data_IF_538159288579
#
_entry.id   IF_538159288579
#
_cell.length_a   1.000
_cell.length_b   1.000
_cell.length_c   1.000
_cell.angle_alpha   90.00
_cell.angle_beta   90.00
_cell.angle_gamma   90.00
#
_symmetry.space_group_name_H-M   'P 1'
#
loop_
_entity.id
_entity.type
_entity.pdbx_description
1 polymer ?
#
# COMPACT_ATOMS: atom_id res chain seq x y z
N UNK A 1 28.08 -1.14 38.25
CA UNK A 1 27.08 -1.81 37.46
C UNK A 1 26.03 -0.63 36.96
N UNK A 2 26.10 0.41 36.88
CA UNK A 2 25.49 1.65 36.15
C UNK A 2 25.34 1.67 34.58
N UNK A 3 26.64 1.20 33.84
CA UNK A 3 26.79 0.88 32.50
C UNK A 3 25.99 0.07 31.93
N UNK A 4 25.39 -1.10 32.54
CA UNK A 4 24.71 -2.29 32.04
C UNK A 4 23.07 -1.91 31.74
N UNK A 5 22.70 -1.29 32.92
CA UNK A 5 21.28 -0.48 32.30
C UNK A 5 20.76 -0.23 31.42
N UNK A 6 21.54 0.91 30.97
CA UNK A 6 21.59 2.00 29.87
C UNK A 6 21.63 1.43 28.86
N UNK A 7 22.24 -0.25 28.75
CA UNK A 7 22.30 -0.48 27.35
C UNK A 7 20.98 -1.75 27.11
N UNK A 8 20.48 -2.45 28.42
CA UNK A 8 19.13 -2.68 27.85
C UNK A 8 18.19 -1.91 27.61
N UNK A 9 17.93 -0.84 27.93
CA UNK A 9 17.41 0.18 28.25
C UNK A 9 16.97 0.60 26.70
N UNK A 10 18.22 1.13 26.12
CA UNK A 10 18.27 1.66 24.68
C UNK A 10 17.92 0.32 23.48
N UNK A 11 18.03 -0.92 23.87
CA UNK A 11 17.94 -1.65 22.97
C UNK A 11 16.43 -2.11 23.24
N UNK A 12 15.69 -2.27 24.49
CA UNK A 12 14.02 -2.50 24.13
C UNK A 12 13.60 -1.67 23.64
N UNK A 13 13.95 0.16 23.22
CA UNK A 13 13.42 1.51 22.70
C UNK A 13 13.34 1.06 20.74
N UNK A 14 14.60 0.45 20.92
CA UNK A 14 15.16 0.17 19.27
C UNK A 14 14.03 -0.92 18.61
N UNK A 15 13.85 -2.04 19.68
CA UNK A 15 13.24 -3.29 19.65
C UNK A 15 11.58 -2.77 19.60
N UNK A 16 11.35 -2.28 20.02
CA UNK A 16 9.71 -1.91 20.20
C UNK A 16 9.18 -0.70 18.69
N UNK A 17 10.29 0.00 18.45
CA UNK A 17 9.71 0.65 17.56
C UNK A 17 9.62 -0.48 15.92
N UNK A 18 10.31 -1.65 15.89
CA UNK A 18 10.34 -2.24 15.33
C UNK A 18 8.73 -2.78 14.58
N UNK A 19 8.27 -3.01 15.66
CA UNK A 19 7.23 -4.05 15.66
C UNK A 19 5.27 -2.83 15.42
N UNK A 20 6.06 -1.73 15.44
CA UNK A 20 4.88 -1.00 14.75
C UNK A 20 4.98 -0.60 13.31
N UNK A 21 5.52 -0.79 13.00
CA UNK A 21 5.39 -0.58 11.34
C UNK A 21 4.66 -1.87 10.25
N UNK A 22 3.76 -0.78 10.29
CA UNK A 22 2.58 -1.30 9.16
C UNK A 22 2.87 -1.73 7.87
N UNK A 23 2.93 -3.13 7.81
CA UNK A 23 3.80 -4.13 6.95
C UNK A 23 2.97 -4.10 5.58
N UNK A 24 3.70 -4.08 4.24
CA UNK A 24 3.32 -3.75 2.73
C UNK A 24 3.87 -4.77 1.98
N UNK A 25 2.86 -5.63 1.17
CA UNK A 25 3.34 -7.07 0.35
C UNK A 25 2.67 -6.58 -0.57
N UNK A 26 2.43 -7.70 -1.93
CA UNK A 26 1.96 -7.99 -3.25
C UNK A 26 0.29 -8.31 -2.69
N UNK A 27 0.23 -8.46 -1.65
CA UNK A 27 -1.17 -9.23 -1.31
C UNK A 27 -1.86 -8.17 0.14
N UNK A 28 -1.25 -7.65 0.71
CA UNK A 28 -1.29 -6.63 2.09
C UNK A 28 -1.10 -5.43 2.03
N UNK A 29 -2.31 -4.51 2.52
CA UNK A 29 -0.85 -2.95 2.75
C UNK A 29 -1.42 -2.99 3.90
N UNK A 30 -0.45 -2.93 5.21
CA UNK A 30 -1.08 -2.95 6.76
C UNK A 30 -1.92 -4.05 6.62
N UNK A 31 -3.12 -3.19 6.96
CA UNK A 31 -4.09 -4.21 7.88
C UNK A 31 -5.59 -4.40 6.58
N UNK A 32 -5.21 -3.97 5.60
CA UNK A 32 -5.84 -4.00 4.30
C UNK A 32 -4.84 -5.09 2.93
N UNK A 33 -6.23 -5.76 3.31
CA UNK A 33 -5.71 -7.11 2.07
C UNK A 33 -6.29 -6.70 0.42
N UNK A 34 -5.92 -7.32 -0.53
CA UNK A 34 -6.47 -7.03 -1.88
C UNK A 34 -7.65 -7.80 -1.90
N UNK A 35 -8.42 -8.50 -1.50
CA UNK A 35 -9.31 -9.46 -1.62
C UNK A 35 -10.41 -8.82 -0.25
N UNK A 36 -10.26 -7.57 0.26
CA UNK A 36 -10.96 -7.23 1.16
C UNK A 36 -12.19 -6.69 0.44
N UNK A 37 -13.42 -6.22 0.99
CA UNK A 37 -14.87 -5.31 0.50
C UNK A 37 -14.72 -4.72 1.14
N UNK A 38 -15.26 -3.66 0.67
CA UNK A 38 -15.87 -2.12 0.94
C UNK A 38 -15.79 -2.09 2.34
N UNK A 39 -17.31 -2.98 2.67
CA UNK A 39 -17.31 -3.30 4.59
C UNK A 39 -16.19 -3.79 5.03
N UNK A 40 -15.58 -4.65 4.67
CA UNK A 40 -14.63 -5.22 5.71
C UNK A 40 -13.17 -4.00 5.65
N UNK A 41 -13.19 -3.27 4.63
CA UNK A 41 -12.36 -2.21 5.15
C UNK A 41 -13.21 -0.87 5.72
N UNK A 42 -14.34 -1.01 6.29
CA UNK A 42 -14.80 0.39 6.98
C UNK A 42 -15.30 -0.55 8.15
N UNK A 43 -14.98 -1.45 8.72
CA UNK A 43 -14.88 -2.24 9.56
C UNK A 43 -13.60 -2.00 10.77
N UNK A 44 -12.69 -1.73 10.05
CA UNK A 44 -11.01 -1.20 10.67
C UNK A 44 -10.99 -0.11 11.16
N UNK A 45 -12.13 0.88 11.17
CA UNK A 45 -12.59 2.11 11.69
C UNK A 45 -13.76 2.48 12.23
N UNK A 46 -14.41 1.76 13.22
CA UNK A 46 -15.78 1.74 13.48
C UNK A 46 -16.06 3.10 14.10
N UNK A 47 -15.30 3.65 14.84
CA UNK A 47 -15.23 4.78 15.56
C UNK A 47 -15.72 5.89 14.59
N UNK A 48 -14.63 6.11 13.41
CA UNK A 48 -14.75 7.25 12.66
C UNK A 48 -15.19 7.23 11.60
N UNK A 49 -15.80 8.32 11.15
CA UNK A 49 -16.71 8.47 9.58
C UNK A 49 -15.46 8.18 8.44
N UNK A 50 -15.62 6.78 7.96
CA UNK A 50 -15.07 6.62 6.78
C UNK A 50 -16.04 7.67 5.48
N UNK A 51 -14.51 8.33 4.81
CA UNK A 51 -15.31 9.09 3.95
C UNK A 51 -15.04 8.66 2.65
N UNK A 52 -16.54 8.33 1.87
CA UNK A 52 -16.57 6.94 1.23
C UNK A 52 -17.10 8.12 0.24
N UNK A 53 -16.75 8.53 -1.32
CA UNK A 53 -16.99 9.12 -2.44
C UNK A 53 -17.25 8.29 -3.86
N UNK A 54 -18.39 8.41 -3.91
CA UNK A 54 -18.74 7.94 -5.13
C UNK A 54 -19.37 8.67 -5.91
N UNK A 55 -18.53 9.92 -6.71
CA UNK A 55 -18.09 10.54 -7.47
C UNK A 55 -17.62 9.80 -8.76
N UNK A 56 -17.08 8.91 -8.47
CA UNK A 56 -17.24 7.72 -9.64
C UNK A 56 -17.60 6.64 -9.40
N UNK A 57 -18.94 6.75 -9.87
CA UNK A 57 -20.04 5.15 -9.74
C UNK A 57 -19.29 3.47 -9.98
N UNK A 58 -18.28 3.50 -10.42
CA UNK A 58 -17.55 2.48 -11.01
C UNK A 58 -16.16 1.83 -10.67
N UNK A 59 -15.65 2.67 -9.91
CA UNK A 59 -14.37 2.65 -8.67
C UNK A 59 -14.30 3.90 -7.76
N UNK A 60 -15.37 3.67 -6.96
CA UNK A 60 -15.45 4.50 -5.86
C UNK A 60 -14.34 4.36 -5.00
N UNK A 61 -14.57 5.70 -4.48
CA UNK A 61 -12.82 5.83 -3.48
C UNK A 61 -13.22 6.01 -1.61
N UNK A 62 -12.13 5.47 -1.11
CA UNK A 62 -12.69 6.23 0.62
C UNK A 62 -11.03 5.96 1.01
N UNK A 63 -11.29 7.50 1.83
CA UNK A 63 -10.11 7.37 2.78
C UNK A 63 -10.22 6.80 4.17
N UNK A 64 -9.18 6.15 4.49
CA UNK A 64 -9.90 5.85 6.17
C UNK A 64 -8.31 6.06 7.09
N UNK A 65 -8.63 6.35 8.35
CA UNK A 65 -7.42 6.30 9.32
C UNK A 65 -6.95 5.29 10.26
N UNK A 66 -5.98 4.53 9.87
CA UNK A 66 -5.80 2.89 10.78
C UNK A 66 -4.91 2.97 11.50
N UNK A 67 -4.81 2.75 12.69
CA UNK A 67 -3.33 3.41 13.82
C UNK A 67 -2.71 4.55 13.39
N UNK A 68 -3.59 5.81 13.26
CA UNK A 68 -3.21 6.71 12.34
C UNK A 68 -2.41 7.19 11.59
N UNK A 69 -2.59 6.30 10.56
CA UNK A 69 -2.22 6.21 9.17
C UNK A 69 -3.31 6.49 8.16
N UNK A 70 -2.77 7.40 7.08
CA UNK A 70 -3.99 7.68 6.13
C UNK A 70 -3.73 6.78 5.61
N UNK A 71 -4.66 6.31 4.70
CA UNK A 71 -5.33 5.17 3.37
C UNK A 71 -6.06 5.87 2.59
N UNK A 72 -5.65 5.53 1.14
CA UNK A 72 -6.31 6.31 0.37
C UNK A 72 -7.07 5.03 -0.90
N UNK A 73 -7.85 4.41 -0.39
CA UNK A 73 -8.57 3.06 -1.36
C UNK A 73 -9.73 3.41 -1.97
N UNK A 74 -9.12 2.99 -3.92
CA UNK A 74 -10.21 3.25 -4.48
C UNK A 74 -10.80 1.33 -4.89
N UNK A 75 -12.13 0.73 -5.31
CA UNK A 75 -12.94 -0.20 -5.06
C UNK A 75 -13.16 -0.28 -6.62
N UNK A 76 -13.58 -1.27 -6.65
CA UNK A 76 -14.19 -2.48 -8.17
C UNK A 76 -15.10 -2.57 -7.82
N UNK A 77 -16.23 -2.60 -8.82
CA UNK A 77 -17.83 -3.63 -8.49
C UNK A 77 -17.30 -5.03 -9.09
N UNK A 78 -17.06 -5.89 -8.27
CA UNK A 78 -17.14 -7.51 -8.10
C UNK A 78 -18.85 -7.58 -9.15
N UNK A 79 -18.78 -8.05 -10.05
CA UNK A 79 -19.92 -8.60 -10.82
C UNK A 79 -20.87 -10.10 -10.32
N UNK A 80 -19.38 -10.63 -9.65
CA UNK A 80 -20.24 -12.25 -9.51
C UNK A 80 -20.29 -11.98 -8.20
N UNK A 81 -19.65 -11.54 -6.86
CA UNK A 81 -20.24 -11.29 -5.96
C UNK A 81 -21.34 -9.98 -5.67
N UNK A 82 -21.18 -8.91 -6.48
CA UNK A 82 -22.18 -7.92 -6.65
C UNK A 82 -21.89 -7.01 -5.72
N UNK A 83 -20.33 -6.75 -4.86
CA UNK A 83 -19.95 -6.07 -3.81
C UNK A 83 -18.59 -5.28 -4.71
N UNK A 84 -18.51 -4.04 -3.65
CA UNK A 84 -17.04 -3.36 -4.10
C UNK A 84 -16.24 -4.01 -3.80
N UNK A 85 -14.87 -4.12 -4.21
CA UNK A 85 -14.00 -5.27 -3.82
C UNK A 85 -12.60 -4.20 -3.81
N UNK A 86 -11.54 -4.34 -3.05
CA UNK A 86 -10.17 -3.61 -2.94
C UNK A 86 -9.44 -3.39 -4.48
N UNK A 87 -9.73 -2.30 -4.91
CA UNK A 87 -8.95 -2.40 -6.21
C UNK A 87 -7.32 -1.92 -6.04
N UNK A 88 -7.42 -0.66 -5.35
CA UNK A 88 -6.13 0.11 -5.23
C UNK A 88 -6.37 0.52 -3.40
N UNK A 89 -4.95 0.32 -2.94
CA UNK A 89 -4.88 0.80 -1.40
C UNK A 89 -3.64 1.87 -1.49
N UNK A 90 -3.26 2.90 -1.43
CA UNK A 90 -2.14 4.06 -1.28
C UNK A 90 -2.01 4.72 -0.11
N UNK A 91 -0.92 4.96 0.24
CA UNK A 91 -0.31 5.66 1.22
C UNK A 91 0.92 6.00 1.19
N UNK A 92 1.20 7.58 1.77
CA UNK A 92 2.35 8.19 1.89
C UNK A 92 2.90 8.96 2.84
N UNK A 93 1.97 7.53 3.84
CA UNK A 93 3.06 7.59 5.65
C UNK A 93 4.15 7.20 6.17
N UNK A 94 4.61 8.03 6.95
CA UNK A 94 6.08 7.47 6.88
C UNK A 94 6.32 5.81 7.76
N UNK A 95 5.06 5.73 8.37
CA UNK A 95 4.95 4.38 9.41
C UNK A 95 4.94 3.58 8.64
N UNK A 96 4.26 3.47 7.01
CA UNK A 96 4.78 1.77 6.67
C UNK A 96 6.02 1.69 6.03
N UNK A 97 6.02 0.47 6.26
CA UNK A 97 7.07 -0.46 5.45
C UNK A 97 6.78 -1.91 4.72
N UNK A 98 8.05 -2.17 4.04
CA UNK A 98 7.97 -3.25 3.17
C UNK A 98 8.49 -3.84 4.17
N UNK A 99 8.39 -5.34 4.14
CA UNK A 99 8.76 -6.51 4.55
C UNK A 99 10.54 -6.46 4.56
N UNK A 100 11.06 -6.41 3.66
CA UNK A 100 12.10 -5.73 3.34
C UNK A 100 13.04 -4.37 3.87
N UNK A 101 12.29 -3.65 4.81
CA UNK A 101 12.64 -2.32 5.23
C UNK A 101 12.56 -1.44 4.38
N UNK A 102 11.74 -1.22 2.70
CA UNK A 102 11.46 -0.49 2.23
C UNK A 102 10.79 0.66 2.92
N UNK A 103 10.63 1.96 2.90
CA UNK A 103 9.18 2.60 3.64
C UNK A 103 9.78 4.16 2.64
N UNK A 104 8.27 4.49 3.34
CA UNK A 104 8.71 6.66 2.42
C UNK A 104 10.16 6.92 2.61
N UNK A 105 10.61 7.83 2.20
CA UNK A 105 11.97 8.49 1.80
C UNK A 105 13.20 7.19 1.80
N UNK A 106 12.82 6.39 1.34
CA UNK A 106 13.80 5.42 0.58
C UNK A 106 14.37 5.69 -0.39
N UNK A 107 15.86 5.04 -1.28
CA UNK A 107 16.02 5.70 -2.40
C UNK A 107 15.41 4.67 -3.60
N UNK A 108 15.61 4.70 -4.75
CA UNK A 108 15.51 3.78 -5.49
C UNK A 108 16.73 2.76 -6.14
N UNK A 109 18.01 2.95 -5.24
CA UNK A 109 18.84 2.20 -5.01
C UNK A 109 18.82 1.46 -3.86
N UNK A 110 18.24 1.71 -2.78
CA UNK A 110 17.56 0.48 -1.99
C UNK A 110 16.52 -0.73 -2.84
N UNK A 111 15.70 0.19 -3.28
CA UNK A 111 14.33 -0.44 -4.63
C UNK A 111 15.52 -1.71 -5.23
N UNK A 112 16.65 -1.55 -5.99
CA UNK A 112 17.25 -1.86 -6.90
C UNK A 112 17.98 -3.04 -5.95
N UNK A 113 18.49 -2.63 -4.59
CA UNK A 113 19.60 -3.65 -3.81
C UNK A 113 17.97 -4.95 -3.64
N UNK A 114 16.99 -4.45 -3.26
CA UNK A 114 16.12 -5.63 -2.48
C UNK A 114 15.33 -6.23 -3.42
N UNK A 115 15.17 -5.63 -4.71
CA UNK A 115 14.13 -6.51 -5.39
C UNK A 115 14.58 -6.58 -6.66
N UNK A 116 15.57 -6.54 -6.94
CA UNK A 116 16.40 -6.66 -8.23
C UNK A 116 16.28 -8.14 -9.20
N UNK A 117 15.92 -9.22 -8.19
CA UNK A 117 15.53 -10.76 -8.38
C UNK A 117 14.41 -10.92 -9.11
N UNK A 118 13.31 -9.90 -8.67
CA UNK A 118 11.85 -9.98 -9.07
C UNK A 118 11.22 -9.38 -10.32
N UNK A 119 10.33 -9.69 -10.63
CA UNK A 119 9.49 -9.13 -12.44
C UNK A 119 9.26 -7.54 -11.74
N UNK A 120 10.12 -7.03 -12.65
CA UNK A 120 10.22 -5.19 -12.03
C UNK A 120 9.72 -4.48 -13.05
N UNK A 121 8.89 -3.73 -13.10
CA UNK A 121 8.46 -2.52 -13.87
C UNK A 121 9.04 -1.23 -13.72
N UNK A 122 9.38 -0.06 -14.68
CA UNK A 122 9.62 1.34 -14.57
C UNK A 122 8.69 1.93 -15.46
N UNK A 123 7.83 2.48 -14.86
CA UNK A 123 7.40 3.94 -15.82
C UNK A 123 7.73 5.50 -15.69
N UNK A 124 8.10 6.06 -16.34
CA UNK A 124 8.06 7.41 -16.40
C UNK A 124 7.15 8.04 -16.85
N UNK A 125 6.26 9.14 -16.72
CA UNK A 125 5.34 9.81 -17.60
C UNK A 125 4.72 10.84 -16.67
N UNK A 126 3.34 10.76 -16.29
CA UNK A 126 2.24 11.38 -15.85
C UNK A 126 3.03 11.69 -14.88
N UNK A 127 3.40 13.01 -14.54
CA UNK A 127 3.35 13.71 -12.66
C UNK A 127 2.03 13.04 -11.64
N UNK A 128 2.04 12.25 -11.01
CA UNK A 128 1.23 12.04 -10.12
C UNK A 128 0.63 13.19 -9.24
N UNK A 129 -0.22 13.54 -9.01
CA UNK A 129 -1.00 14.86 -8.71
C UNK A 129 -0.66 14.79 -7.56
N UNK A 130 -1.15 14.03 -6.78
CA UNK A 130 -0.57 13.98 -5.36
C UNK A 130 1.10 14.54 -4.92
N UNK A 131 1.84 13.73 -5.12
CA UNK A 131 3.33 13.35 -4.65
C UNK A 131 4.28 14.27 -5.59
N UNK A 132 3.40 14.80 -6.93
CA UNK A 132 4.48 14.99 -8.13
C UNK A 132 5.68 14.53 -8.77
N UNK A 133 5.28 12.68 -8.52
CA UNK A 133 6.10 11.92 -8.89
C UNK A 133 6.24 11.88 -10.31
N UNK A 134 7.21 11.75 -10.91
CA UNK A 134 7.39 11.27 -12.80
C UNK A 134 7.25 10.08 -13.13
N UNK A 135 7.76 9.14 -11.81
CA UNK A 135 8.90 7.89 -12.17
C UNK A 135 7.94 7.12 -11.26
N UNK A 136 7.53 5.69 -11.45
CA UNK A 136 6.95 4.74 -10.65
C UNK A 136 7.64 3.73 -10.72
N UNK A 137 8.36 2.87 -10.00
CA UNK A 137 9.28 1.37 -9.32
C UNK A 137 8.24 0.49 -9.58
N UNK A 138 7.81 -0.80 -10.19
CA UNK A 138 7.13 -1.53 -9.73
C UNK A 138 7.10 -3.22 -9.65
N UNK A 139 6.92 -3.95 -8.88
CA UNK A 139 7.02 -5.40 -8.43
C UNK A 139 5.46 -5.69 -9.05
N UNK A 140 5.75 -6.55 -9.73
CA UNK A 140 4.64 -7.60 -10.17
C UNK A 140 4.25 -8.55 -9.94
N UNK A 141 3.34 -9.19 -8.98
CA UNK A 141 3.15 -10.61 -8.18
C UNK A 141 2.33 -11.33 -9.46
N UNK A 142 2.62 -11.66 -10.35
CA UNK A 142 1.88 -12.19 -11.31
C UNK A 142 0.90 -13.54 -10.78
N UNK A 143 1.52 -14.25 -9.53
CA UNK A 143 0.77 -15.76 -9.10
C UNK A 143 -0.27 -15.17 -8.33
N UNK A 144 -0.22 -14.09 -7.75
CA UNK A 144 -1.25 -13.28 -6.99
C UNK A 144 -1.87 -12.28 -7.86
N UNK A 145 -1.63 -11.83 -9.04
CA UNK A 145 -2.33 -11.11 -9.81
C UNK A 145 -2.53 -9.52 -9.30
N UNK A 146 -1.47 -9.15 -8.84
CA UNK A 146 -1.12 -7.84 -7.94
C UNK A 146 0.04 -7.07 -8.56
N UNK A 147 0.08 -6.09 -7.92
CA UNK A 147 1.23 -4.75 -8.38
C UNK A 147 1.96 -4.10 -6.93
N UNK A 148 2.58 -3.91 -6.74
CA UNK A 148 3.23 -3.07 -5.61
C UNK A 148 4.23 -1.72 -6.06
N UNK A 149 3.96 -0.98 -6.10
CA UNK A 149 4.25 0.48 -6.63
C UNK A 149 4.73 1.40 -6.08
N UNK A 150 5.70 1.88 -5.94
CA UNK A 150 6.44 3.13 -5.29
C UNK A 150 6.65 3.90 -6.39
N UNK A 151 6.14 5.14 -5.98
CA UNK A 151 6.25 6.40 -6.38
C UNK A 151 7.36 7.13 -6.25
N UNK A 152 8.17 7.61 -7.02
CA UNK A 152 9.60 8.34 -7.01
C UNK A 152 9.62 9.89 -7.41
N UNK A 153 9.98 10.65 -6.59
CA UNK A 153 9.94 12.06 -6.77
C UNK A 153 11.73 12.44 -6.18
N UNK A 154 12.25 12.67 -7.37
CA UNK A 154 13.70 12.86 -7.47
C UNK A 154 14.55 11.53 -6.82
N UNK A 155 13.58 10.48 -7.16
CA UNK A 155 14.64 9.05 -7.02
C UNK A 155 14.42 8.68 -5.85
N UNK A 156 13.30 9.58 -4.69
CA UNK A 156 12.99 8.89 -3.20
C UNK A 156 11.65 8.60 -3.64
N UNK A 157 10.95 7.55 -2.88
CA UNK A 157 9.94 7.24 -2.43
C UNK A 157 9.24 8.10 -1.60
N UNK A 158 8.01 8.61 -2.57
CA UNK A 158 7.01 9.57 -1.63
C UNK A 158 5.99 8.69 -1.41
N UNK A 159 5.13 7.81 -2.43
CA UNK A 159 4.07 7.27 -2.06
C UNK A 159 4.37 5.02 -2.56
N UNK A 160 3.71 4.56 -1.59
CA UNK A 160 3.16 3.43 -1.86
C UNK A 160 2.00 2.87 -2.42
N UNK A 161 1.89 1.81 -3.21
CA UNK A 161 0.37 1.41 -3.86
C UNK A 161 0.17 0.51 -4.31
N UNK A 162 -0.45 -0.68 -3.40
CA UNK A 162 -0.77 -1.75 -3.85
C UNK A 162 -1.70 -2.17 -5.14
N UNK A 163 -2.16 -2.52 -6.07
CA UNK A 163 -3.09 -2.99 -6.66
C UNK A 163 -3.34 -4.50 -7.46
N UNK A 164 -4.88 -4.47 -7.11
CA UNK A 164 -5.57 -5.66 -7.50
C UNK A 164 -5.49 -5.81 -9.29
N UNK A 165 -4.67 -6.01 -9.92
CA UNK A 165 -5.02 -6.17 -10.93
C UNK A 165 -5.76 -7.03 -11.66
N UNK A 166 -5.86 -8.21 -11.45
CA UNK A 166 -6.08 -9.52 -11.71
C UNK A 166 -8.03 -9.60 -11.26
N UNK A 167 -8.12 -8.85 -9.67
CA UNK A 167 -9.12 -8.77 -9.70
C UNK A 167 -10.12 -8.26 -10.49
N UNK A 168 -9.66 -6.80 -10.48
CA UNK A 168 -9.86 -5.76 -11.74
C UNK A 168 -10.14 -6.16 -13.36
N UNK A 169 -9.02 -6.74 -13.80
CA UNK A 169 -9.93 -7.40 -15.07
C UNK A 169 -10.33 -8.28 -15.25
N UNK A 170 -10.37 -9.53 -14.44
CA UNK A 170 -10.68 -10.96 -14.60
C UNK A 170 -12.93 -10.56 -14.28
N UNK A 171 -12.61 -9.25 -13.31
CA UNK A 171 -14.48 -8.89 -13.62
C UNK A 171 -14.90 -8.71 -14.48
N UNK A 172 -13.81 -8.39 -16.00
CA UNK A 172 -15.00 -7.68 -17.24
C UNK A 172 -14.14 -8.97 -18.28
N UNK A 173 -14.27 -10.72 -17.84
CA UNK A 173 -14.46 -11.61 -18.39
C UNK A 173 -15.36 -12.57 -18.30
N UNK A 174 -16.64 -11.79 -17.56
CA UNK A 174 -17.76 -12.47 -17.77
C UNK A 174 -18.89 -12.21 -18.19
N UNK A 175 -18.55 -10.87 -19.79
CA UNK A 175 -19.76 -10.33 -19.86
C UNK A 175 -19.58 -11.54 -21.26
N UNK A 176 -20.87 -12.72 -21.27
CA UNK A 176 -20.91 -13.03 -22.43
C UNK A 176 -22.69 -13.89 -21.53
#
# INVERSE_FOLDING_TARGET
>A
MLNRVYLTASLFVVLSSLLLAQKVTTSKFGEIGYTMSQKQVAALTPDKLAVYEVTNKYMPEQDIIVHGIKYHISYYKNMKTNQFEVYTVSSSDQKISTLSGIKIGSTLEDLWKSYKKYDISIQEGREDEETKSTRVFMINDIDNGCTLSFYLKNNVVVKMMLSNESGYLNNNIYED
#
